data_IF_305092553035
#
_entry.id   IF_305092553035
#
_cell.length_a   1.000
_cell.length_b   1.000
_cell.length_c   1.000
_cell.angle_alpha   90.00
_cell.angle_beta   90.00
_cell.angle_gamma   90.00
#
_symmetry.space_group_name_H-M   'P 1'
#
loop_
_entity.id
_entity.type
_entity.pdbx_description
1 polymer ?
#
# COMPACT_ATOMS: atom_id res chain seq x y z
N UNK A 1 68.90 -45.00 13.23
CA UNK A 1 69.37 -45.02 11.89
C UNK A 1 68.12 -43.97 11.01
N UNK A 2 68.56 -42.68 10.53
CA UNK A 2 69.34 -42.72 9.73
C UNK A 2 69.42 -41.33 9.46
N UNK A 3 70.57 -39.93 9.82
CA UNK A 3 70.64 -38.87 9.53
C UNK A 3 70.28 -38.86 8.05
N UNK A 4 69.17 -37.39 7.37
CA UNK A 4 69.31 -37.06 6.28
C UNK A 4 69.89 -35.48 6.85
N UNK A 5 70.52 -34.52 6.98
CA UNK A 5 71.08 -33.32 6.60
C UNK A 5 70.74 -33.07 4.82
N UNK A 6 70.41 -31.93 4.26
CA UNK A 6 70.49 -31.25 3.33
C UNK A 6 69.61 -29.90 3.00
N UNK A 7 70.41 -28.82 2.86
CA UNK A 7 71.08 -28.38 2.48
C UNK A 7 70.92 -26.92 2.52
N UNK A 8 71.45 -25.61 2.82
CA UNK A 8 71.47 -24.30 2.99
C UNK A 8 70.88 -23.72 1.66
N UNK A 9 69.58 -23.11 1.51
CA UNK A 9 69.03 -22.08 0.44
C UNK A 9 69.74 -20.94 0.80
N UNK A 10 70.46 -20.04 0.57
CA UNK A 10 70.76 -18.84 0.46
C UNK A 10 70.28 -17.99 -0.40
N UNK A 11 69.08 -16.88 0.76
CA UNK A 11 68.06 -16.43 -0.51
C UNK A 11 68.91 -15.01 -1.00
N UNK A 12 68.52 -14.82 -2.73
CA UNK A 12 69.11 -13.81 -2.85
C UNK A 12 68.32 -12.84 -2.69
N UNK A 13 69.36 -11.26 -2.37
CA UNK A 13 69.67 -9.97 -1.98
C UNK A 13 68.27 -9.57 -2.95
N UNK A 14 67.28 -8.53 -1.65
CA UNK A 14 66.59 -7.92 -2.06
C UNK A 14 67.36 -6.28 -2.74
N UNK A 15 66.41 -6.64 -4.28
CA UNK A 15 67.52 -5.13 -4.94
C UNK A 15 66.50 -4.13 -4.03
N UNK A 16 67.35 -2.59 -4.62
CA UNK A 16 66.76 -1.44 -4.00
C UNK A 16 65.31 -1.23 -4.58
N UNK A 17 64.51 -1.33 -3.46
CA UNK A 17 63.07 -0.64 -3.94
C UNK A 17 62.80 0.69 -4.20
N UNK A 18 62.38 0.68 -5.77
CA UNK A 18 62.14 1.84 -6.12
C UNK A 18 60.71 2.49 -5.54
N UNK A 19 61.45 3.39 -4.62
CA UNK A 19 61.04 4.18 -3.76
C UNK A 19 60.23 5.48 -4.74
N UNK A 20 58.89 5.27 -5.43
CA UNK A 20 57.91 5.76 -6.23
C UNK A 20 58.01 7.49 -5.01
N UNK A 21 58.68 8.46 -5.05
CA UNK A 21 58.13 9.59 -4.69
C UNK A 21 57.05 10.25 -5.12
N UNK A 22 55.73 9.82 -5.05
CA UNK A 22 54.23 10.38 -5.67
C UNK A 22 54.33 11.80 -5.02
N UNK A 23 54.68 12.48 -5.59
CA UNK A 23 54.37 14.06 -5.47
C UNK A 23 52.97 14.11 -4.70
N UNK A 24 52.56 14.63 -3.79
CA UNK A 24 51.46 15.47 -2.91
C UNK A 24 51.02 16.42 -4.20
N UNK A 25 50.46 16.20 -4.98
CA UNK A 25 49.96 17.40 -5.19
C UNK A 25 48.83 18.43 -4.72
N UNK A 26 48.60 19.25 -4.41
CA UNK A 26 47.72 19.90 -3.36
C UNK A 26 46.82 20.39 -3.95
N UNK A 27 45.58 20.36 -2.96
CA UNK A 27 44.06 20.58 -4.04
C UNK A 27 43.98 22.30 -4.20
N UNK A 28 43.83 22.51 -5.24
CA UNK A 28 43.33 23.89 -5.78
C UNK A 28 41.97 24.43 -4.87
N UNK A 29 41.75 25.64 -4.23
CA UNK A 29 40.33 26.02 -4.11
C UNK A 29 39.32 26.12 -5.39
N UNK A 30 39.84 26.25 -6.41
CA UNK A 30 38.61 25.86 -7.48
C UNK A 30 38.20 24.17 -7.27
N UNK A 31 39.14 23.42 -6.89
CA UNK A 31 38.69 21.70 -7.52
C UNK A 31 37.81 21.53 -6.23
N UNK A 32 38.05 22.04 -4.96
CA UNK A 32 37.37 22.13 -4.03
C UNK A 32 35.63 22.82 -4.22
N UNK A 33 35.71 23.68 -5.06
CA UNK A 33 34.42 24.42 -5.41
C UNK A 33 33.57 23.21 -6.52
N UNK A 34 34.39 23.08 -7.11
CA UNK A 34 34.23 22.01 -8.31
C UNK A 34 33.27 20.76 -7.86
N UNK A 35 34.36 20.30 -6.53
CA UNK A 35 33.52 19.35 -5.77
C UNK A 35 32.19 19.43 -5.18
N UNK A 36 31.99 20.24 -4.40
CA UNK A 36 30.98 20.85 -3.46
C UNK A 36 29.83 20.88 -4.32
N UNK A 37 30.18 22.14 -5.71
CA UNK A 37 28.94 22.09 -6.74
C UNK A 37 28.49 20.58 -7.00
N UNK A 38 29.43 20.15 -7.72
CA UNK A 38 28.52 18.10 -7.82
C UNK A 38 28.17 17.50 -6.90
N UNK A 39 28.77 17.79 -5.58
CA UNK A 39 28.08 16.60 -4.47
C UNK A 39 26.67 17.58 -4.22
N UNK A 40 26.12 19.41 -4.28
CA UNK A 40 25.44 19.53 -3.83
C UNK A 40 24.17 19.37 -5.35
N UNK A 41 24.77 19.13 -6.40
CA UNK A 41 23.69 18.52 -7.35
C UNK A 41 23.75 16.62 -7.43
N UNK A 42 24.78 16.22 -6.91
CA UNK A 42 23.87 14.99 -6.72
C UNK A 42 23.15 14.69 -5.47
N UNK A 43 23.30 15.39 -4.42
CA UNK A 43 22.26 15.69 -3.67
C UNK A 43 20.82 15.49 -3.39
N UNK A 44 20.58 16.69 -4.23
CA UNK A 44 19.65 17.37 -4.65
C UNK A 44 18.67 16.16 -5.84
N UNK A 45 19.64 15.84 -6.55
CA UNK A 45 19.40 14.64 -7.45
C UNK A 45 18.85 13.18 -6.77
N UNK A 46 19.44 12.91 -5.70
CA UNK A 46 18.88 12.14 -4.66
C UNK A 46 17.57 12.17 -3.92
N UNK A 47 17.59 13.53 -3.87
CA UNK A 47 15.91 14.10 -2.77
C UNK A 47 15.12 14.12 -3.57
N UNK A 48 15.35 14.36 -4.93
CA UNK A 48 14.42 14.41 -5.99
C UNK A 48 13.67 13.10 -6.17
N UNK A 49 14.03 12.15 -6.68
CA UNK A 49 13.51 10.43 -6.61
C UNK A 49 12.87 10.17 -5.27
N UNK A 50 13.99 10.37 -4.08
CA UNK A 50 13.19 9.83 -3.15
C UNK A 50 11.50 10.68 -2.88
N UNK A 51 11.36 12.01 -3.02
CA UNK A 51 10.20 12.55 -2.66
C UNK A 51 9.32 11.71 -3.91
N UNK A 52 9.49 11.29 -5.00
CA UNK A 52 8.80 10.81 -6.14
C UNK A 52 8.55 9.38 -5.66
N UNK A 53 9.65 8.66 -4.83
CA UNK A 53 9.13 7.21 -4.27
C UNK A 53 8.62 7.01 -3.55
N UNK A 54 8.06 7.94 -2.37
CA UNK A 54 7.06 8.22 -1.37
C UNK A 54 5.58 8.86 -1.62
N UNK A 55 5.85 9.26 -2.84
CA UNK A 55 4.59 9.92 -3.91
C UNK A 55 4.13 8.30 -4.24
N UNK A 56 4.28 7.90 -5.15
CA UNK A 56 4.44 6.42 -5.72
C UNK A 56 4.00 5.18 -4.48
N UNK A 57 4.64 5.42 -3.59
CA UNK A 57 3.90 4.43 -2.54
C UNK A 57 3.27 4.62 -1.83
N UNK A 58 2.59 5.92 -1.71
CA UNK A 58 1.47 6.31 -1.31
C UNK A 58 0.15 6.16 -2.01
N UNK A 59 0.36 6.04 -3.03
CA UNK A 59 -0.28 5.74 -4.53
C UNK A 59 -0.78 4.28 -4.73
N UNK A 60 0.26 3.33 -4.31
CA UNK A 60 0.24 2.15 -4.38
C UNK A 60 -0.62 1.47 -3.28
N UNK A 61 -0.54 2.06 -1.96
CA UNK A 61 -1.23 1.95 -0.46
C UNK A 61 -2.53 2.02 -0.94
N UNK A 62 -2.68 3.29 -1.26
CA UNK A 62 -4.18 3.64 -1.43
C UNK A 62 -4.63 2.26 -2.05
N UNK A 63 -4.40 2.13 -3.49
CA UNK A 63 -4.93 1.20 -4.62
C UNK A 63 -4.65 -0.25 -4.15
N UNK A 64 -3.66 -0.66 -3.06
CA UNK A 64 -4.02 -1.73 -2.46
C UNK A 64 -5.10 -1.94 -1.24
N UNK A 65 -5.88 -1.08 -0.01
CA UNK A 65 -6.58 -0.94 0.18
C UNK A 65 -7.39 -0.96 -0.26
N UNK A 66 -8.23 -0.08 -1.53
CA UNK A 66 -9.46 -0.05 -2.65
C UNK A 66 -9.10 -1.58 -2.68
N UNK A 67 -8.59 -2.33 -3.30
CA UNK A 67 -8.53 -3.91 -3.70
C UNK A 67 -9.02 -4.80 -2.78
N UNK A 68 -8.19 -4.77 -1.46
CA UNK A 68 -8.49 -5.03 -0.35
C UNK A 68 -10.20 -5.87 0.26
N UNK A 69 -10.26 -3.89 0.11
CA UNK A 69 -12.61 -3.84 0.25
C UNK A 69 -12.79 -4.33 -0.22
N UNK A 70 -12.52 -4.37 -1.84
CA UNK A 70 -13.25 -4.80 -3.34
C UNK A 70 -13.52 -6.24 -2.46
N UNK A 71 -12.37 -7.27 -2.32
CA UNK A 71 -11.86 -8.46 -2.15
C UNK A 71 -13.12 -8.69 -0.79
N UNK A 72 -12.70 -7.73 0.02
CA UNK A 72 -13.94 -8.48 1.43
C UNK A 72 -15.12 -8.06 1.22
N UNK A 73 -16.01 -7.57 0.53
CA UNK A 73 -17.10 -7.30 0.15
C UNK A 73 -17.58 -8.57 -1.24
N UNK A 74 -16.64 -8.93 -1.72
CA UNK A 74 -17.07 -10.68 -2.44
C UNK A 74 -17.58 -11.36 -1.84
N UNK A 75 -16.57 -11.53 -0.93
CA UNK A 75 -16.13 -12.63 0.55
C UNK A 75 -17.13 -12.37 1.02
N UNK A 76 -17.77 -11.57 1.66
CA UNK A 76 -19.20 -11.31 2.03
C UNK A 76 -20.27 -12.02 1.75
N UNK A 77 -20.79 -11.76 0.17
CA UNK A 77 -21.55 -12.06 -0.79
C UNK A 77 -21.03 -13.91 -0.44
N UNK A 78 -19.69 -14.46 -0.91
CA UNK A 78 -19.84 -15.90 -0.96
C UNK A 78 -19.89 -16.22 0.29
N UNK A 79 -19.97 -15.76 1.56
CA UNK A 79 -20.35 -16.37 2.27
C UNK A 79 -21.92 -16.13 2.90
N UNK A 80 -22.83 -15.24 1.86
CA UNK A 80 -24.07 -15.12 2.35
C UNK A 80 -24.80 -15.45 0.82
N UNK A 81 -24.71 -16.74 0.08
CA UNK A 81 -25.40 -17.23 -0.53
C UNK A 81 -27.02 -16.88 -0.76
N UNK A 82 -27.75 -17.24 0.32
CA UNK A 82 -29.46 -16.91 0.84
C UNK A 82 -29.73 -15.56 0.52
N UNK A 83 -28.38 -14.59 0.97
CA UNK A 83 -28.77 -12.73 0.72
C UNK A 83 -28.40 -12.45 -0.87
N UNK A 84 -28.03 -13.42 -1.28
CA UNK A 84 -27.21 -12.48 -2.81
C UNK A 84 -27.80 -11.45 -3.23
N UNK A 85 -29.21 -12.00 -3.72
CA UNK A 85 -30.11 -11.09 -4.55
C UNK A 85 -29.97 -9.25 -3.94
N UNK A 86 -29.82 -9.13 -2.54
CA UNK A 86 -29.76 -7.96 -1.68
C UNK A 86 -28.87 -7.38 -2.11
N UNK A 87 -27.44 -7.49 -2.60
CA UNK A 87 -25.93 -7.27 -2.70
C UNK A 87 -26.15 -6.52 -4.05
N UNK A 88 -27.20 -6.50 -5.14
CA UNK A 88 -27.37 -6.39 -6.48
C UNK A 88 -27.45 -4.35 -7.03
N UNK A 89 -28.35 -4.13 -6.13
CA UNK A 89 -28.31 -2.88 -5.78
C UNK A 89 -27.80 -1.64 -5.16
N UNK A 90 -26.29 -2.36 -4.79
CA UNK A 90 -25.57 -0.86 -4.64
C UNK A 90 -24.91 -0.15 -5.50
N UNK A 91 -25.22 0.86 -5.11
CA UNK A 91 -24.36 1.93 -6.53
C UNK A 91 -23.55 2.81 -5.77
N UNK A 92 -22.75 3.34 -6.34
CA UNK A 92 -22.36 4.62 -5.58
C UNK A 92 -23.33 6.23 -5.60
N UNK A 93 -22.91 6.54 -4.56
CA UNK A 93 -23.14 7.94 -3.86
C UNK A 93 -25.17 7.52 -3.24
N UNK A 94 -25.03 6.65 -2.80
CA UNK A 94 -26.62 6.08 -2.02
C UNK A 94 -26.36 6.09 -1.14
N UNK A 95 -27.23 6.40 -0.44
CA UNK A 95 -27.73 6.49 1.08
C UNK A 95 -27.35 4.88 1.60
N UNK A 96 -26.63 5.20 2.87
CA UNK A 96 -26.27 3.75 3.37
C UNK A 96 -27.65 2.99 3.61
N UNK A 97 -27.67 1.94 3.43
CA UNK A 97 -29.33 1.10 3.73
C UNK A 97 -29.02 1.27 5.21
N UNK A 98 -30.42 1.34 5.90
CA UNK A 98 -30.70 0.78 7.23
C UNK A 98 -30.46 -0.69 7.53
N UNK A 99 -29.55 -1.18 8.67
CA UNK A 99 -29.22 -2.05 8.72
C UNK A 99 -29.38 -2.59 10.64
N UNK A 100 -29.96 -3.49 10.75
CA UNK A 100 -29.84 -3.97 12.31
C UNK A 100 -28.22 -4.81 12.26
N UNK A 101 -27.57 -4.69 13.64
CA UNK A 101 -26.49 -4.89 13.86
C UNK A 101 -26.41 -7.01 13.98
N UNK A 102 -26.20 -7.27 12.79
CA UNK A 102 -26.25 -8.42 12.80
C UNK A 102 -24.86 -9.87 13.42
N UNK A 103 -23.59 -8.72 14.20
CA UNK A 103 -23.00 -9.47 15.42
C UNK A 103 -23.80 -9.47 16.51
N UNK A 104 -24.69 -8.73 16.92
CA UNK A 104 -25.59 -8.97 18.06
C UNK A 104 -27.11 -9.55 18.29
N UNK A 105 -27.47 -9.88 16.69
CA UNK A 105 -29.09 -10.29 16.77
C UNK A 105 -29.14 -11.23 15.46
N UNK A 106 -29.22 -12.35 15.68
CA UNK A 106 -29.86 -13.11 14.51
C UNK A 106 -30.64 -12.59 13.46
N UNK A 107 -30.00 -12.53 12.65
CA UNK A 107 -30.35 -11.87 10.75
C UNK A 107 -30.73 -13.00 9.90
N UNK A 108 -31.66 -12.66 8.90
CA UNK A 108 -32.16 -13.39 7.76
C UNK A 108 -30.83 -12.94 6.88
N UNK A 109 -30.88 -13.89 5.90
CA UNK A 109 -29.80 -13.69 4.82
C UNK A 109 -29.95 -12.22 3.82
N UNK A 110 -30.63 -11.96 4.09
CA UNK A 110 -31.37 -10.00 3.72
C UNK A 110 -31.11 -9.14 4.38
N UNK A 111 -31.26 -9.22 5.39
CA UNK A 111 -30.54 -8.56 6.85
C UNK A 111 -29.22 -8.51 6.94
N UNK A 112 -28.60 -9.70 6.53
CA UNK A 112 -27.10 -9.62 6.62
C UNK A 112 -26.51 -9.07 5.75
N UNK A 113 -27.01 -8.83 4.33
CA UNK A 113 -26.56 -8.13 3.46
C UNK A 113 -26.53 -6.67 3.13
N UNK A 114 -27.56 -5.91 4.11
CA UNK A 114 -27.96 -4.95 4.47
C UNK A 114 -26.71 -4.54 5.55
N UNK A 115 -26.58 -5.38 6.36
CA UNK A 115 -25.64 -5.25 7.75
C UNK A 115 -24.10 -5.20 6.94
N UNK A 116 -23.45 -5.78 5.88
CA UNK A 116 -23.02 -5.96 5.15
C UNK A 116 -22.28 -4.78 4.37
N UNK A 117 -23.27 -4.15 3.66
CA UNK A 117 -23.18 -2.80 2.99
C UNK A 117 -23.01 -1.88 3.03
N UNK A 118 -23.70 -1.68 5.00
CA UNK A 118 -23.43 -0.44 5.57
C UNK A 118 -22.06 -0.62 6.10
N UNK A 119 -21.57 -1.81 6.88
CA UNK A 119 -20.45 -1.71 7.53
C UNK A 119 -19.27 -1.73 6.33
N UNK A 120 -19.58 -2.17 5.19
CA UNK A 120 -18.50 -1.67 4.32
C UNK A 120 -18.23 -0.16 3.26
N UNK A 121 -19.95 0.29 3.07
CA UNK A 121 -19.48 1.25 3.00
C UNK A 121 -19.02 2.61 3.97
N UNK A 122 -18.79 2.32 5.30
CA UNK A 122 -18.53 3.28 6.65
C UNK A 122 -16.93 2.56 6.33
N UNK A 123 -16.53 1.39 5.90
CA UNK A 123 -15.35 1.30 5.60
C UNK A 123 -14.35 2.03 4.98
N UNK A 124 -15.21 2.62 3.56
CA UNK A 124 -14.62 3.14 2.19
C UNK A 124 -14.54 4.37 2.72
N UNK A 125 -15.23 4.98 3.86
CA UNK A 125 -14.55 6.53 4.12
C UNK A 125 -15.32 7.52 3.42
N UNK A 126 -16.15 7.08 2.73
CA UNK A 126 -17.07 8.37 2.36
C UNK A 126 -17.82 9.50 3.34
N UNK A 127 -17.06 11.00 2.56
CA UNK A 127 -17.14 12.32 3.72
C UNK A 127 -18.83 12.24 3.76
N UNK A 128 -19.83 12.10 3.28
CA UNK A 128 -21.05 12.79 3.03
C UNK A 128 -21.74 11.78 4.71
N UNK A 129 -20.96 10.25 4.56
CA UNK A 129 -21.80 9.43 5.64
C UNK A 129 -20.83 9.54 6.99
N UNK A 130 -19.72 9.85 7.06
CA UNK A 130 -18.79 10.00 8.59
C UNK A 130 -19.67 9.78 9.34
N UNK A 131 -20.97 10.90 9.65
CA UNK A 131 -21.81 10.86 11.45
C UNK A 131 -22.50 9.55 11.32
N UNK A 132 -23.03 9.54 9.98
CA UNK A 132 -23.78 8.04 10.47
C UNK A 132 -22.78 6.49 10.60
N UNK A 133 -21.69 6.78 10.52
CA UNK A 133 -20.54 5.68 10.32
C UNK A 133 -20.03 5.55 11.69
N UNK A 134 -19.91 7.13 12.36
CA UNK A 134 -19.21 6.73 14.13
C UNK A 134 -19.83 5.89 14.97
N UNK A 135 -21.26 5.77 14.60
CA UNK A 135 -21.95 5.75 15.87
C UNK A 135 -22.16 3.47 15.38
N UNK A 136 -22.36 3.36 14.03
CA UNK A 136 -22.12 2.35 13.21
C UNK A 136 -21.44 1.25 14.16
N UNK A 137 -19.80 1.94 13.65
CA UNK A 137 -18.47 1.43 13.98
C UNK A 137 -18.37 0.98 15.59
N UNK A 138 -19.02 2.16 16.43
CA UNK A 138 -19.10 1.67 17.94
C UNK A 138 -19.98 0.62 18.26
N UNK A 139 -21.32 0.24 17.54
CA UNK A 139 -21.74 -0.93 17.64
C UNK A 139 -21.42 -2.35 17.06
N UNK A 140 -20.62 -2.17 16.02
CA UNK A 140 -20.13 -3.54 15.02
C UNK A 140 -19.28 -3.58 15.39
N UNK A 141 -18.40 -2.94 16.44
CA UNK A 141 -16.86 -3.02 16.74
C UNK A 141 -15.45 -2.90 15.49
N UNK A 142 -16.26 -2.51 14.53
CA UNK A 142 -15.31 -1.71 13.51
C UNK A 142 -14.17 -0.78 13.86
N UNK A 143 -13.08 -0.81 13.80
CA UNK A 143 -11.76 0.23 14.17
C UNK A 143 -12.40 1.44 14.25
N UNK A 144 -11.60 2.31 14.96
CA UNK A 144 -11.82 3.79 14.72
C UNK A 144 -11.48 4.17 13.23
N UNK A 145 -12.19 5.12 12.91
CA UNK A 145 -11.68 5.86 11.56
C UNK A 145 -10.30 6.61 11.56
N UNK A 146 -9.80 6.43 12.94
CA UNK A 146 -8.05 7.23 12.40
C UNK A 146 -7.38 6.14 12.78
N UNK A 147 -7.47 5.00 12.98
CA UNK A 147 -6.69 3.65 13.01
C UNK A 147 -6.64 3.26 11.82
N UNK A 148 -8.15 3.36 11.26
CA UNK A 148 -8.75 2.61 9.44
C UNK A 148 -8.54 3.69 8.33
N UNK A 149 -7.38 3.15 7.79
CA UNK A 149 -6.97 3.86 6.52
C UNK A 149 -8.17 4.06 5.51
N UNK A 150 -9.66 4.18 5.64
CA UNK A 150 -9.88 5.04 4.63
C UNK A 150 -9.38 5.46 3.62
N UNK A 151 -10.67 5.24 2.18
CA UNK A 151 -9.98 6.22 0.83
C UNK A 151 -10.53 7.27 0.95
N UNK A 152 -9.43 7.86 0.12
CA UNK A 152 -9.57 9.40 0.56
C UNK A 152 -11.26 9.70 -0.88
N UNK A 153 -12.17 10.00 0.39
CA UNK A 153 -13.95 10.01 -0.39
C UNK A 153 -13.72 8.60 -1.44
N UNK A 154 -13.68 7.50 -0.22
CA UNK A 154 -13.74 6.52 -1.28
C UNK A 154 -15.52 5.99 -1.01
N UNK A 155 -15.69 5.15 -2.30
CA UNK A 155 -17.14 4.82 -2.33
C UNK A 155 -17.01 3.36 -3.34
N UNK A 156 -18.64 3.00 -2.98
CA UNK A 156 -17.94 1.62 -3.59
C UNK A 156 -19.82 0.86 -4.59
N UNK A 157 -19.87 0.00 -5.16
CA UNK A 157 -20.66 -0.55 -5.81
C UNK A 157 -20.53 -1.76 -6.06
N UNK A 158 -21.71 -2.43 -6.43
CA UNK A 158 -21.93 -3.81 -6.21
C UNK A 158 -22.83 -4.14 -7.72
N UNK A 159 -22.75 -4.88 -8.48
CA UNK A 159 -23.65 -5.65 -9.61
C UNK A 159 -23.33 -6.87 -10.22
N UNK A 160 -24.87 -7.79 -10.16
CA UNK A 160 -24.88 -9.13 -10.34
C UNK A 160 -25.14 -9.66 -11.45
N UNK A 161 -24.67 -10.21 -12.42
CA UNK A 161 -25.35 -10.90 -13.10
C UNK A 161 -24.59 -12.40 -13.94
N UNK A 162 -26.28 -13.12 -13.53
CA UNK A 162 -25.87 -14.16 -13.36
C UNK A 162 -25.52 -14.71 -12.00
N UNK A 163 -24.19 -15.42 -12.54
CA UNK A 163 -23.20 -16.17 -11.75
C UNK A 163 -22.51 -14.74 -11.17
N UNK A 164 -22.15 -13.99 -11.76
CA UNK A 164 -20.77 -13.10 -12.47
C UNK A 164 -21.12 -12.17 -10.72
N UNK A 165 -20.50 -11.77 -10.20
CA UNK A 165 -20.38 -10.43 -9.50
C UNK A 165 -19.55 -9.72 -9.42
N UNK A 166 -19.67 -8.11 -9.58
CA UNK A 166 -18.72 -7.12 -9.87
C UNK A 166 -18.50 -6.17 -8.59
N UNK A 167 -17.57 -6.24 -8.11
CA UNK A 167 -17.43 -5.28 -6.99
C UNK A 167 -16.27 -3.90 -7.74
N UNK A 168 -16.97 -2.82 -7.37
CA UNK A 168 -16.54 -1.93 -7.88
C UNK A 168 -15.68 -1.07 -6.56
N UNK A 169 -14.32 -0.42 -6.52
CA UNK A 169 -14.52 0.43 -5.20
C UNK A 169 -13.75 1.80 -6.22
N UNK A 170 -14.58 3.00 -5.44
CA UNK A 170 -13.88 4.43 -6.35
C UNK A 170 -13.53 5.23 -5.22
N UNK A 171 -12.24 5.82 -5.25
CA UNK A 171 -11.46 7.07 -4.76
C UNK A 171 -11.26 7.88 -5.32
N UNK A 172 -10.58 9.32 -4.82
CA UNK A 172 -10.14 10.23 -5.34
C UNK A 172 -8.14 10.33 -4.99
N UNK A 173 -7.52 10.30 -5.95
CA UNK A 173 -6.35 10.80 -5.95
C UNK A 173 -5.66 11.73 -4.89
N UNK A 174 -4.25 11.72 -4.71
CA UNK A 174 -4.00 13.26 -4.18
C UNK A 174 -4.13 14.36 -5.35
N UNK A 175 -4.25 14.13 -6.66
CA UNK A 175 -4.93 15.38 -7.37
C UNK A 175 -6.56 15.88 -7.52
N UNK A 176 -7.20 14.67 -6.83
CA UNK A 176 -8.94 15.05 -6.79
C UNK A 176 -8.98 14.14 -7.88
N UNK A 177 -8.57 13.20 -8.67
CA UNK A 177 -9.63 12.85 -9.93
C UNK A 177 -9.44 11.57 -9.16
N UNK A 178 -10.67 11.19 -9.80
CA UNK A 178 -11.39 9.61 -9.49
C UNK A 178 -10.47 8.35 -9.74
N UNK A 179 -10.10 7.72 -9.01
CA UNK A 179 -9.66 6.71 -9.47
C UNK A 179 -10.86 5.22 -9.08
N UNK A 180 -10.50 4.05 -9.83
CA UNK A 180 -11.18 2.79 -9.05
C UNK A 180 -10.55 1.71 -9.70
N UNK A 181 -10.91 0.49 -8.95
CA UNK A 181 -10.61 -1.00 -9.11
C UNK A 181 -11.82 -1.46 -9.44
N UNK A 182 -12.10 -2.14 -10.11
CA UNK A 182 -13.58 -3.26 -10.77
C UNK A 182 -12.39 -4.77 -10.58
N UNK A 183 -13.42 -5.53 -9.44
CA UNK A 183 -13.09 -6.74 -9.59
C UNK A 183 -14.22 -8.13 -9.74
N UNK A 184 -14.15 -8.55 -9.96
CA UNK A 184 -15.21 -10.25 -10.96
C UNK A 184 -15.13 -10.95 -10.23
N UNK A 185 -16.03 -11.63 -9.72
CA UNK A 185 -15.99 -13.20 -8.65
C UNK A 185 -16.84 -13.50 -9.29
N UNK A 186 -17.48 -15.19 -9.37
CA UNK A 186 -18.37 -15.99 -9.66
C UNK A 186 -18.39 -16.32 -7.93
N UNK A 187 -19.81 -16.68 -7.99
CA UNK A 187 -20.82 -16.71 -5.87
C UNK A 187 -21.43 -17.73 -6.91
#
# INVERSE_FOLDING_TARGET
MSRRVRRGATMPSVGPGIAWSARQEGFSLVELLVAVLVMGVGILGVGALQLQSLQDNRTALTRVEAVNLAWDMLDRIRANPGGRAAYGDVTFDSALPQASDCGATDCDPVAMAAYDVRSWKCQLGRAGDIAACTDWRVRTGLPARDLAAGLPSGDGAVSIRGSAVQVTVRWKDQSGQSRSVLIVGQV
#
